data_IF_986126527704
#
_entry.id   IF_986126527704
#
_cell.length_a   1.000
_cell.length_b   1.000
_cell.length_c   1.000
_cell.angle_alpha   90.00
_cell.angle_beta   90.00
_cell.angle_gamma   90.00
#
_symmetry.space_group_name_H-M   'P 1'
#
loop_
_entity.id
_entity.type
_entity.pdbx_description
1 polymer ?
#
# COMPACT_ATOMS: atom_id res chain seq x y z
N UNK A 1 -35.47 -9.14 5.68
CA UNK A 1 -36.63 -8.74 4.66
C UNK A 1 -35.08 -7.82 3.80
N UNK A 2 -35.57 -8.14 2.20
CA UNK A 2 -34.83 -7.26 1.59
C UNK A 2 -35.37 -5.94 1.47
N UNK A 3 -34.58 -4.58 2.25
CA UNK A 3 -34.83 -3.24 1.76
C UNK A 3 -34.15 -2.41 0.62
N UNK A 4 -34.91 -1.71 0.01
CA UNK A 4 -34.58 -1.23 -1.15
C UNK A 4 -34.42 0.14 -0.64
N UNK A 5 -33.11 0.61 -0.47
CA UNK A 5 -32.51 2.13 -0.31
C UNK A 5 -32.34 2.85 -0.97
N UNK A 6 -32.53 4.32 -1.30
CA UNK A 6 -32.39 5.38 -1.68
C UNK A 6 -30.76 5.62 -1.69
N UNK A 7 -30.38 6.51 -2.56
CA UNK A 7 -28.56 7.32 -2.25
C UNK A 7 -28.57 7.67 -1.24
N UNK A 8 -29.39 8.83 -0.78
CA UNK A 8 -29.62 9.52 0.45
C UNK A 8 -29.66 8.21 2.03
N UNK A 9 -30.56 7.17 1.91
CA UNK A 9 -30.34 6.03 2.73
C UNK A 9 -29.11 5.39 3.16
N UNK A 10 -28.23 5.01 1.76
CA UNK A 10 -27.32 4.36 1.55
C UNK A 10 -25.97 5.25 2.23
N UNK A 11 -26.30 6.16 1.89
CA UNK A 11 -24.98 7.64 2.25
C UNK A 11 -25.47 7.62 3.94
N UNK A 12 -25.84 7.86 4.29
CA UNK A 12 -26.80 7.89 5.62
C UNK A 12 -26.49 6.68 6.22
N UNK A 13 -26.64 5.37 5.86
CA UNK A 13 -26.28 3.86 6.29
C UNK A 13 -24.42 3.74 6.84
N UNK A 14 -23.69 4.39 5.55
CA UNK A 14 -22.14 4.52 5.54
C UNK A 14 -21.52 4.87 6.97
N UNK A 15 -22.50 6.12 6.76
CA UNK A 15 -22.08 7.58 7.68
C UNK A 15 -22.47 7.34 9.37
N UNK A 16 -23.80 6.50 9.09
CA UNK A 16 -24.36 6.75 10.69
C UNK A 16 -23.77 5.97 11.38
N UNK A 17 -23.15 6.51 12.48
CA UNK A 17 -22.56 5.56 13.72
C UNK A 17 -23.21 6.38 15.10
N UNK A 18 -23.79 5.58 15.78
CA UNK A 18 -24.25 5.73 16.94
C UNK A 18 -23.06 5.98 18.20
N UNK A 19 -23.75 7.08 18.90
CA UNK A 19 -23.01 7.72 20.14
C UNK A 19 -22.37 6.19 20.75
N UNK A 20 -20.87 6.08 21.04
CA UNK A 20 -20.65 5.03 22.15
C UNK A 20 -20.48 3.43 20.89
N UNK A 21 -21.04 3.25 20.11
CA UNK A 21 -21.02 2.14 19.01
C UNK A 21 -19.45 1.81 18.42
N UNK A 22 -19.18 0.81 19.01
CA UNK A 22 -17.55 -0.01 18.30
C UNK A 22 -17.85 0.38 16.83
N UNK A 23 -16.80 0.18 15.92
CA UNK A 23 -16.84 0.37 14.90
C UNK A 23 -16.79 -1.82 14.36
N UNK A 24 -16.40 -2.27 14.92
CA UNK A 24 -16.60 -3.66 14.59
C UNK A 24 -18.00 -4.35 14.87
N UNK A 25 -19.15 -3.37 15.60
CA UNK A 25 -20.68 -3.57 15.59
C UNK A 25 -20.98 -3.03 14.59
N UNK A 26 -20.57 -1.71 13.97
CA UNK A 26 -21.01 -1.30 12.65
C UNK A 26 -20.70 -1.96 11.59
N UNK A 27 -19.68 -2.70 11.18
CA UNK A 27 -18.97 -3.07 10.70
C UNK A 27 -20.30 -4.61 9.40
N UNK A 28 -20.92 -5.08 10.29
CA UNK A 28 -22.01 -6.21 9.66
C UNK A 28 -23.35 -5.24 8.46
N UNK A 29 -23.36 -3.86 9.42
CA UNK A 29 -24.51 -3.28 8.65
C UNK A 29 -23.71 -2.70 6.89
N UNK A 30 -22.71 -2.27 7.44
CA UNK A 30 -21.73 -1.52 6.12
C UNK A 30 -21.82 -2.76 5.18
N UNK A 31 -20.88 -4.21 5.46
CA UNK A 31 -20.82 -5.06 4.87
C UNK A 31 -22.08 -5.94 3.89
N UNK A 32 -23.48 -5.54 4.61
CA UNK A 32 -24.21 -5.74 4.37
C UNK A 32 -24.88 -5.04 3.21
N UNK A 33 -24.79 -3.55 3.08
CA UNK A 33 -25.12 -2.68 2.31
C UNK A 33 -24.07 -2.92 0.84
N UNK A 34 -22.79 -3.43 1.36
CA UNK A 34 -21.74 -3.20 -0.25
C UNK A 34 -22.21 -4.67 -0.80
N UNK A 35 -23.04 -5.50 0.00
CA UNK A 35 -23.13 -6.83 -0.60
C UNK A 35 -24.49 -6.76 -1.39
N UNK A 36 -25.78 -5.92 -1.17
CA UNK A 36 -26.63 -5.46 -1.74
C UNK A 36 -25.90 -4.33 -3.25
N UNK A 37 -25.30 -3.62 -2.86
CA UNK A 37 -25.08 -3.10 -4.11
C UNK A 37 -24.21 -4.18 -5.22
N UNK A 38 -23.13 -4.71 -4.76
CA UNK A 38 -22.36 -5.79 -5.69
C UNK A 38 -23.27 -7.07 -6.43
N UNK A 39 -24.47 -7.54 -5.46
CA UNK A 39 -25.45 -8.19 -5.59
C UNK A 39 -26.47 -7.24 -7.10
N UNK A 40 -26.54 -5.67 -6.94
CA UNK A 40 -27.61 -5.22 -7.80
C UNK A 40 -26.41 -4.97 -9.06
N UNK A 41 -25.55 -4.89 -8.93
CA UNK A 41 -24.38 -4.62 -9.68
C UNK A 41 -24.10 -5.69 -11.07
N UNK A 42 -24.11 -6.69 -10.57
CA UNK A 42 -23.75 -8.55 -10.74
C UNK A 42 -22.49 -8.44 -11.63
N UNK A 43 -22.40 -8.43 -12.91
CA UNK A 43 -21.46 -8.85 -13.51
C UNK A 43 -20.46 -7.45 -13.73
N UNK A 44 -21.30 -6.10 -13.25
CA UNK A 44 -20.94 -4.85 -13.85
C UNK A 44 -22.15 -4.01 -14.41
N UNK A 45 -21.70 -2.77 -14.12
CA UNK A 45 -22.35 -1.95 -14.95
C UNK A 45 -22.65 -1.69 -16.42
N UNK A 46 -23.86 -1.86 -16.97
CA UNK A 46 -23.97 -1.81 -18.78
C UNK A 46 -23.19 -0.80 -19.16
N UNK A 47 -22.64 -0.47 -20.67
CA UNK A 47 -21.63 0.69 -20.65
C UNK A 47 -22.81 2.07 -20.57
N UNK A 48 -23.66 2.03 -21.06
CA UNK A 48 -24.80 2.98 -21.30
C UNK A 48 -24.63 3.51 -19.76
N UNK A 49 -24.86 2.74 -18.66
CA UNK A 49 -24.81 3.58 -17.51
C UNK A 49 -23.33 4.00 -16.99
N UNK A 50 -22.00 3.85 -17.74
CA UNK A 50 -21.01 4.21 -17.34
C UNK A 50 -20.42 5.12 -17.69
N UNK A 51 -21.58 5.56 -18.80
CA UNK A 51 -21.02 7.29 -19.02
C UNK A 51 -19.46 7.66 -19.40
N UNK A 52 -18.81 6.77 -19.83
CA UNK A 52 -17.69 6.67 -20.20
C UNK A 52 -17.39 7.51 -20.82
N UNK A 53 -16.69 8.47 -21.27
CA UNK A 53 -16.50 9.22 -22.46
C UNK A 53 -15.53 8.55 -23.37
N UNK A 54 -16.28 8.64 -24.78
CA UNK A 54 -15.62 7.92 -25.70
C UNK A 54 -13.78 8.47 -25.87
N UNK A 55 -13.43 9.01 -25.69
CA UNK A 55 -12.09 9.70 -25.35
C UNK A 55 -11.21 9.18 -24.23
N UNK A 56 -12.17 8.01 -22.65
CA UNK A 56 -11.28 8.00 -21.95
C UNK A 56 -10.19 6.65 -22.64
N UNK A 57 -9.77 6.94 -22.58
CA UNK A 57 -8.34 5.53 -22.78
C UNK A 57 -8.18 4.63 -21.50
N UNK A 58 -8.66 3.35 -21.63
CA UNK A 58 -8.76 2.44 -20.71
C UNK A 58 -7.67 2.63 -19.65
N UNK A 59 -6.18 2.98 -19.65
CA UNK A 59 -5.19 3.22 -18.99
C UNK A 59 -4.85 4.29 -18.25
N UNK A 60 -5.74 5.19 -18.45
CA UNK A 60 -5.72 7.09 -18.17
C UNK A 60 -6.20 6.94 -16.58
N UNK A 61 -5.16 7.34 -15.43
CA UNK A 61 -5.97 7.36 -14.29
C UNK A 61 -7.14 8.72 -13.80
N UNK A 62 -8.10 7.70 -13.37
CA UNK A 62 -9.30 8.73 -13.27
C UNK A 62 -9.31 9.56 -12.06
N UNK A 63 -9.31 11.26 -12.38
CA UNK A 63 -8.74 12.89 -11.95
C UNK A 63 -10.23 12.82 -10.85
N UNK A 64 -11.54 12.18 -10.75
CA UNK A 64 -12.17 12.61 -10.33
C UNK A 64 -13.02 10.99 -9.62
N UNK A 65 -13.56 10.97 -8.32
CA UNK A 65 -14.00 9.99 -7.47
C UNK A 65 -15.39 9.27 -8.81
N UNK A 66 -16.18 10.10 -9.30
CA UNK A 66 -17.28 9.71 -9.88
C UNK A 66 -16.81 8.79 -11.31
N UNK A 67 -15.50 8.84 -11.67
CA UNK A 67 -15.17 8.21 -12.97
C UNK A 67 -14.33 7.12 -11.89
N UNK A 68 -13.93 6.90 -10.94
CA UNK A 68 -12.94 6.19 -10.36
C UNK A 68 -14.37 4.96 -10.36
N UNK A 69 -15.43 5.45 -9.55
CA UNK A 69 -16.22 4.68 -8.90
C UNK A 69 -17.36 3.63 -10.11
N UNK A 70 -17.14 4.46 -11.36
CA UNK A 70 -17.64 4.04 -12.90
C UNK A 70 -17.18 3.09 -12.88
N UNK A 71 -15.34 3.09 -13.39
CA UNK A 71 -14.84 2.07 -13.39
C UNK A 71 -14.42 1.19 -12.60
N UNK A 72 -14.76 0.96 -11.23
CA UNK A 72 -14.94 0.05 -10.25
C UNK A 72 -15.87 -1.06 -10.55
N UNK A 73 -17.25 -0.49 -10.93
CA UNK A 73 -18.58 -0.79 -11.24
C UNK A 73 -18.64 -1.12 -12.73
N UNK A 74 -17.39 -1.26 -13.61
CA UNK A 74 -17.25 -1.37 -15.20
C UNK A 74 -16.96 -3.61 -14.98
N UNK A 75 -16.83 -4.15 -13.98
CA UNK A 75 -16.71 -5.55 -13.79
C UNK A 75 -17.06 -6.08 -13.01
N UNK A 76 -16.92 -7.44 -12.72
CA UNK A 76 -17.64 -7.90 -11.35
C UNK A 76 -17.41 -7.13 -10.21
N UNK A 77 -18.05 -7.03 -8.97
CA UNK A 77 -18.21 -6.89 -7.52
C UNK A 77 -17.67 -7.95 -7.14
N UNK A 78 -16.64 -7.45 -6.09
CA UNK A 78 -16.51 -8.29 -4.85
C UNK A 78 -16.49 -7.69 -3.79
N UNK A 79 -16.73 -7.92 -2.60
CA UNK A 79 -16.67 -7.58 -1.32
C UNK A 79 -15.99 -8.15 -0.39
N UNK A 80 -14.86 -7.74 -0.15
CA UNK A 80 -14.19 -8.29 0.91
C UNK A 80 -14.05 -7.40 2.65
N UNK A 81 -14.27 -8.07 3.54
CA UNK A 81 -14.18 -7.53 4.99
C UNK A 81 -12.81 -8.14 5.27
N UNK A 82 -11.73 -7.05 5.06
CA UNK A 82 -10.58 -7.53 6.38
C UNK A 82 -10.42 -8.09 7.57
N UNK A 83 -9.74 -8.51 8.26
CA UNK A 83 -9.40 -9.07 9.59
C UNK A 83 -9.21 -7.73 10.29
N UNK A 84 -9.37 -7.54 11.44
CA UNK A 84 -9.13 -6.36 11.91
C UNK A 84 -9.14 -6.62 13.57
N UNK A 85 -8.15 -6.74 14.17
CA UNK A 85 -8.31 -6.26 15.88
C UNK A 85 -8.16 -5.08 16.53
N UNK A 86 -8.79 -5.16 17.60
CA UNK A 86 -8.88 -3.74 18.41
C UNK A 86 -6.96 -3.67 18.94
N UNK A 87 -6.74 -2.32 18.61
CA UNK A 87 -5.59 -1.78 19.30
C UNK A 87 -5.51 -1.80 21.01
N UNK A 88 -4.90 -2.03 22.28
CA UNK A 88 -5.19 -2.13 23.26
C UNK A 88 -3.35 -1.58 23.64
N UNK A 89 -3.23 -1.41 25.08
CA UNK A 89 -2.07 -1.08 25.97
C UNK A 89 -1.40 0.07 25.01
N UNK A 90 0.32 -0.19 25.16
CA UNK A 90 0.78 0.73 24.51
C UNK A 90 0.85 1.61 23.54
N UNK A 91 0.03 0.70 22.38
CA UNK A 91 -0.01 1.29 21.31
C UNK A 91 -1.83 1.88 20.59
N UNK A 92 -2.41 2.31 21.61
CA UNK A 92 -3.60 2.84 21.78
C UNK A 92 -3.60 3.10 23.58
N UNK A 93 -2.92 4.09 24.05
CA UNK A 93 -2.93 4.56 25.15
C UNK A 93 -4.25 5.50 25.41
N UNK A 94 -4.60 6.41 24.76
CA UNK A 94 -5.98 6.63 24.46
C UNK A 94 -7.07 6.28 24.54
N UNK A 95 -7.21 4.89 24.39
CA UNK A 95 -8.15 4.11 24.42
C UNK A 95 -9.55 4.51 23.44
N UNK A 96 -8.76 4.93 22.43
CA UNK A 96 -9.79 4.81 21.37
C UNK A 96 -10.33 3.89 20.10
N UNK A 97 -11.52 3.94 19.22
CA UNK A 97 -12.05 2.84 18.73
C UNK A 97 -11.03 2.55 17.63
N UNK A 98 -9.53 2.49 17.61
CA UNK A 98 -8.61 2.03 17.13
C UNK A 98 -8.15 0.64 16.70
N UNK A 99 -8.41 -0.03 14.84
CA UNK A 99 -7.95 -1.23 14.62
C UNK A 99 -6.85 -1.40 14.04
N UNK A 100 -6.03 -2.36 14.26
CA UNK A 100 -4.90 -2.88 13.25
C UNK A 100 -5.76 -3.99 12.15
N UNK A 101 -5.25 -3.75 10.99
CA UNK A 101 -5.46 -4.78 9.73
C UNK A 101 -4.39 -5.75 9.90
N UNK A 102 -4.72 -6.76 9.29
CA UNK A 102 -4.26 -7.75 9.04
C UNK A 102 -3.27 -7.31 7.35
N UNK A 103 -1.88 -7.08 7.97
CA UNK A 103 -1.16 -6.46 6.80
C UNK A 103 -1.41 -8.02 5.51
N UNK A 104 -1.35 -9.20 6.29
CA UNK A 104 -0.99 -10.54 4.51
C UNK A 104 -2.12 -10.05 4.17
N UNK A 105 -3.45 -9.89 4.95
CA UNK A 105 -4.67 -10.00 4.06
C UNK A 105 -5.01 -9.13 3.45
N UNK A 106 -4.50 -8.04 3.81
CA UNK A 106 -4.56 -6.43 2.67
C UNK A 106 -3.53 -6.65 1.73
N UNK A 107 -2.43 -7.30 1.76
CA UNK A 107 -1.38 -7.32 0.73
C UNK A 107 -1.84 -8.91 -0.36
N UNK A 108 -2.50 -9.81 0.41
CA UNK A 108 -3.24 -10.22 -0.61
C UNK A 108 -3.77 -10.24 -1.51
N UNK A 109 -4.95 -9.98 -0.76
CA UNK A 109 -6.10 -8.65 -2.06
C UNK A 109 -5.70 -8.33 -2.31
N UNK A 110 -5.23 -7.01 -2.29
CA UNK A 110 -4.41 -5.98 -3.21
C UNK A 110 -3.35 -6.55 -4.51
N UNK A 111 -2.84 -7.91 -4.11
CA UNK A 111 -2.08 -8.06 -5.08
C UNK A 111 -3.24 -9.35 -5.89
N UNK A 112 -4.52 -9.66 -5.83
CA UNK A 112 -5.28 -10.17 -6.05
C UNK A 112 -6.69 -8.86 -7.20
N UNK A 113 -6.36 -8.41 -6.72
CA UNK A 113 -7.45 -6.93 -6.93
C UNK A 113 -7.11 -6.06 -8.06
N UNK A 114 -5.47 -6.03 -7.74
CA UNK A 114 -4.83 -4.50 -8.53
C UNK A 114 -3.36 -5.34 -8.46
N UNK A 115 -3.18 -6.23 -9.50
CA UNK A 115 -1.82 -6.96 -9.61
C UNK A 115 -0.61 -6.28 -10.06
N UNK A 116 0.19 -5.84 -9.78
CA UNK A 116 1.63 -5.23 -10.09
C UNK A 116 1.88 -5.30 -11.54
N UNK A 117 1.91 -3.72 -12.14
CA UNK A 117 2.52 -3.56 -12.80
C UNK A 117 4.26 -4.35 -13.25
N UNK A 118 4.50 -4.55 -11.51
CA UNK A 118 5.85 -5.52 -11.83
C UNK A 118 5.76 -6.84 -11.51
N UNK A 119 4.78 -7.71 -11.68
CA UNK A 119 4.82 -8.90 -12.11
C UNK A 119 5.11 -9.16 -13.52
N UNK A 120 6.02 -9.12 -13.67
CA UNK A 120 7.35 -9.61 -15.01
C UNK A 120 6.41 -10.87 -15.19
N UNK A 121 6.06 -11.50 -16.73
CA UNK A 121 5.90 -12.36 -17.19
C UNK A 121 6.83 -13.61 -17.47
N UNK A 122 7.65 -13.37 -16.49
CA UNK A 122 8.69 -14.33 -15.69
C UNK A 122 8.66 -14.35 -14.55
N UNK A 123 7.96 -13.71 -13.85
CA UNK A 123 7.79 -14.07 -12.44
C UNK A 123 7.86 -11.97 -11.84
N UNK A 124 7.78 -12.22 -10.07
CA UNK A 124 8.29 -11.10 -9.74
C UNK A 124 9.83 -10.80 -10.11
N UNK A 125 9.77 -9.51 -10.02
CA UNK A 125 11.23 -9.06 -9.58
C UNK A 125 12.13 -8.86 -8.48
N UNK A 126 13.10 -10.03 -8.81
CA UNK A 126 13.81 -10.54 -7.50
C UNK A 126 14.66 -9.24 -6.91
N UNK A 127 14.60 -8.62 -6.08
CA UNK A 127 15.21 -7.44 -5.49
C UNK A 127 16.32 -7.52 -4.01
N UNK A 128 17.52 -7.31 -3.81
CA UNK A 128 18.03 -7.17 -2.86
C UNK A 128 17.72 -6.07 -1.92
N UNK A 129 18.18 -6.35 -0.82
CA UNK A 129 17.78 -4.92 -0.35
C UNK A 129 19.22 -4.74 0.63
N UNK A 130 19.94 -3.77 0.95
CA UNK A 130 20.67 -3.53 1.62
C UNK A 130 20.80 -2.33 2.67
N UNK A 131 20.91 -2.73 3.93
CA UNK A 131 21.06 -1.58 4.39
C UNK A 131 21.94 -1.02 5.66
N UNK A 132 22.13 0.14 5.95
CA UNK A 132 23.10 0.33 6.82
C UNK A 132 23.01 1.44 7.84
N UNK A 133 21.17 1.11 8.07
CA UNK A 133 20.61 1.97 8.86
C UNK A 133 20.69 1.35 10.66
N UNK A 134 20.98 0.26 10.32
CA UNK A 134 20.90 -0.55 11.70
C UNK A 134 19.77 -0.87 12.63
N UNK A 135 18.35 -0.50 11.98
CA UNK A 135 17.30 -0.34 12.06
C UNK A 135 15.96 -1.40 11.76
N UNK A 136 15.98 -2.78 12.03
CA UNK A 136 15.14 -3.47 11.91
C UNK A 136 13.53 -3.63 11.54
N UNK A 137 13.32 -2.15 11.79
CA UNK A 137 11.50 -1.79 11.93
C UNK A 137 11.84 -1.07 10.39
N UNK A 138 12.70 -0.64 9.76
CA UNK A 138 13.05 0.67 8.82
C UNK A 138 13.38 -0.19 8.06
N UNK A 139 14.10 -1.41 7.92
CA UNK A 139 14.25 -2.58 7.21
C UNK A 139 12.99 -3.35 6.95
N UNK A 140 12.20 -3.64 7.75
CA UNK A 140 10.84 -4.57 7.49
C UNK A 140 9.87 -3.69 6.79
N UNK A 141 10.14 -2.27 6.76
CA UNK A 141 9.08 -1.16 6.62
C UNK A 141 9.34 -1.36 4.80
N UNK A 142 10.42 -1.53 4.50
CA UNK A 142 11.42 -1.73 2.50
C UNK A 142 10.53 -2.64 2.18
N UNK A 143 10.78 -3.95 2.81
CA UNK A 143 10.55 -5.06 2.84
C UNK A 143 9.05 -5.01 2.48
N UNK A 144 8.55 -4.75 2.99
CA UNK A 144 6.46 -4.79 3.00
C UNK A 144 6.07 -3.65 1.67
N UNK A 145 6.78 -2.62 2.01
CA UNK A 145 6.45 -1.69 0.36
C UNK A 145 6.81 -2.43 -0.68
N UNK A 146 7.77 -3.05 -0.43
CA UNK A 146 8.72 -3.67 -1.73
C UNK A 146 7.53 -4.94 -2.15
N UNK A 147 7.33 -5.84 -1.11
CA UNK A 147 6.50 -6.76 -1.64
C UNK A 147 4.76 -6.25 -1.87
N UNK A 148 4.52 -5.27 -1.39
CA UNK A 148 3.25 -4.42 -1.54
C UNK A 148 3.02 -4.04 -3.14
N UNK A 149 3.99 -3.81 -4.01
CA UNK A 149 4.02 -3.43 -5.08
C UNK A 149 4.47 -4.81 -5.90
N UNK A 150 4.31 -5.67 -5.53
CA UNK A 150 4.56 -7.37 -6.31
C UNK A 150 6.08 -7.57 -6.87
N UNK A 151 7.33 -7.08 -6.30
CA UNK A 151 8.33 -7.62 -6.16
C UNK A 151 8.76 -7.82 -5.48
N UNK A 152 9.65 -8.85 -5.11
CA UNK A 152 10.15 -10.04 -4.37
C UNK A 152 11.86 -9.63 -3.57
N UNK A 153 11.46 -9.69 -2.03
CA UNK A 153 12.65 -9.39 -1.68
C UNK A 153 13.77 -10.98 -1.48
N UNK A 154 14.30 -11.14 -2.20
CA UNK A 154 14.74 -12.43 -1.63
C UNK A 154 16.31 -12.48 -1.30
N UNK A 155 16.80 -11.57 -0.77
CA UNK A 155 17.94 -11.08 0.27
C UNK A 155 17.95 -9.86 0.81
N UNK A 156 18.29 -9.69 1.75
CA UNK A 156 18.53 -8.51 2.89
C UNK A 156 19.91 -9.11 3.80
N UNK A 157 20.59 -7.84 3.18
CA UNK A 157 22.22 -7.34 3.54
C UNK A 157 22.08 -6.09 4.61
N UNK A 158 22.80 -6.30 5.63
CA UNK A 158 22.92 -5.31 7.16
C UNK A 158 24.20 -5.06 6.30
N UNK A 159 24.85 -3.76 6.66
CA UNK A 159 26.01 -3.01 6.37
C UNK A 159 26.70 -2.06 7.33
N UNK A 160 27.90 -2.66 7.53
CA UNK A 160 28.35 -1.77 8.35
C UNK A 160 28.61 0.01 7.90
N UNK A 161 28.65 0.23 6.78
CA UNK A 161 29.02 1.24 6.27
C UNK A 161 28.42 2.70 6.40
N UNK A 162 28.43 3.90 6.52
CA UNK A 162 27.73 4.67 6.78
C UNK A 162 26.64 5.07 5.57
N UNK A 163 25.11 4.91 5.69
CA UNK A 163 24.08 5.05 5.05
C UNK A 163 24.23 6.28 4.12
N UNK A 164 23.68 5.86 2.34
CA UNK A 164 23.98 7.29 1.84
C UNK A 164 22.65 8.45 2.16
N UNK A 165 23.15 9.11 1.97
CA UNK A 165 22.19 10.37 1.94
C UNK A 165 20.45 10.23 0.87
N UNK A 166 20.76 9.39 -0.09
CA UNK A 166 19.84 9.25 -1.37
C UNK A 166 19.73 7.84 -1.06
N UNK A 167 18.72 7.03 -1.13
CA UNK A 167 18.07 5.76 -1.65
C UNK A 167 18.51 5.18 -2.69
N UNK A 168 19.19 4.27 -3.20
CA UNK A 168 19.55 4.01 -4.47
C UNK A 168 19.40 2.42 -5.35
N UNK A 169 18.45 2.86 -6.51
CA UNK A 169 18.06 1.37 -7.15
C UNK A 169 18.82 1.03 -8.20
N UNK A 170 19.76 -0.13 -7.83
CA UNK A 170 20.47 -0.52 -8.84
C UNK A 170 19.95 -1.79 -9.56
N UNK A 171 20.26 -1.57 -11.29
CA UNK A 171 19.59 -2.42 -12.10
C UNK A 171 20.62 -2.80 -12.82
N UNK A 172 20.05 -4.21 -13.32
CA UNK A 172 21.12 -5.26 -14.30
C UNK A 172 20.77 -4.69 -15.65
N UNK A 173 18.90 -4.77 -15.60
CA UNK A 173 18.94 -4.10 -17.18
C UNK A 173 17.87 -2.96 -16.90
N UNK A 174 18.36 -1.44 -17.56
CA UNK A 174 17.82 -0.72 -17.95
C UNK A 174 15.72 -1.15 -18.30
N UNK A 175 15.42 -1.51 -18.55
CA UNK A 175 13.98 -1.96 -19.21
C UNK A 175 13.70 -1.99 -17.59
N UNK A 176 13.92 -2.74 -16.59
CA UNK A 176 13.33 -2.77 -15.19
C UNK A 176 13.38 -0.69 -15.12
N UNK A 177 14.11 -0.20 -15.01
CA UNK A 177 14.04 1.14 -14.56
C UNK A 177 12.56 1.45 -14.77
N UNK A 178 12.17 1.52 -16.45
CA UNK A 178 10.83 2.00 -16.64
C UNK A 178 9.95 1.51 -16.04
N UNK A 179 9.69 0.34 -16.08
CA UNK A 179 8.61 -0.48 -15.23
C UNK A 179 8.90 -0.17 -13.92
N UNK A 180 9.55 -0.14 -12.99
CA UNK A 180 9.39 -0.44 -11.74
C UNK A 180 9.48 1.02 -11.08
N UNK A 181 9.80 2.28 -12.09
CA UNK A 181 10.56 3.58 -11.29
C UNK A 181 9.01 4.13 -10.62
N UNK A 182 8.01 4.50 -10.98
CA UNK A 182 6.75 4.81 -10.55
C UNK A 182 6.24 4.13 -9.14
N UNK A 183 6.15 2.57 -9.25
CA UNK A 183 5.80 1.74 -8.47
C UNK A 183 6.39 2.10 -7.09
N UNK A 184 7.85 1.86 -7.52
CA UNK A 184 8.93 1.95 -6.44
C UNK A 184 9.31 3.46 -5.74
N UNK A 185 9.46 4.59 -6.69
CA UNK A 185 9.47 5.54 -5.93
C UNK A 185 7.95 6.10 -5.18
N UNK A 186 6.77 5.33 -5.72
CA UNK A 186 5.22 5.92 -4.47
C UNK A 186 5.78 5.21 -3.45
N UNK A 187 6.44 4.12 -3.07
CA UNK A 187 6.33 3.21 -2.15
C UNK A 187 7.80 3.55 -1.21
N UNK A 188 8.93 4.04 -1.89
CA UNK A 188 10.21 4.49 -1.17
C UNK A 188 10.67 5.72 -1.45
N UNK A 189 9.89 6.69 -2.25
CA UNK A 189 10.29 8.11 -2.27
C UNK A 189 11.28 7.74 -3.29
N UNK A 190 11.52 9.07 -3.56
CA UNK A 190 12.85 9.54 -4.53
C UNK A 190 14.22 8.71 -4.88
N UNK A 191 14.66 7.77 -5.74
CA UNK A 191 15.45 7.47 -5.87
C UNK A 191 16.47 7.88 -6.79
N UNK A 192 17.61 7.45 -6.28
CA UNK A 192 18.68 7.49 -7.51
C UNK A 192 18.82 6.48 -8.19
N UNK A 193 19.32 6.30 -9.49
CA UNK A 193 19.36 4.95 -10.42
C UNK A 193 20.65 4.97 -10.78
N UNK A 194 21.10 3.33 -10.81
CA UNK A 194 22.98 3.21 -10.70
C UNK A 194 22.93 2.27 -11.66
N UNK A 195 23.07 1.48 -12.30
CA UNK A 195 23.83 0.25 -13.30
C UNK A 195 24.47 -0.46 -12.34
N UNK A 196 24.37 -1.85 -12.10
CA UNK A 196 24.68 -2.70 -11.68
C UNK A 196 26.12 -2.82 -12.25
N UNK A 197 27.38 -2.72 -11.38
CA UNK A 197 28.53 -2.85 -11.94
C UNK A 197 28.74 -4.33 -12.20
N UNK A 198 28.19 -5.81 -11.54
CA UNK A 198 27.79 -6.87 -11.67
C UNK A 198 27.04 -7.87 -10.97
N UNK A 199 26.01 -8.27 -11.85
CA UNK A 199 25.24 -8.55 -11.55
C UNK A 199 25.20 -9.92 -10.77
N UNK A 200 24.02 -10.22 -10.09
CA UNK A 200 24.21 -11.47 -9.14
C UNK A 200 23.29 -12.49 -10.19
N UNK A 201 23.54 -13.66 -9.90
CA UNK A 201 22.97 -14.36 -10.37
C UNK A 201 21.47 -14.80 -9.22
N UNK A 202 19.75 -14.76 -9.87
CA UNK A 202 18.91 -14.22 -9.13
C UNK A 202 18.56 -13.75 -8.24
N UNK A 203 18.86 -11.99 -9.25
CA UNK A 203 18.66 -10.87 -8.08
C UNK A 203 18.77 -10.41 -9.57
N UNK A 204 17.60 -9.51 -9.86
CA UNK A 204 17.15 -8.68 -11.01
C UNK A 204 17.86 -6.97 -10.56
N UNK A 205 17.82 -6.42 -9.60
CA UNK A 205 17.64 -5.27 -8.97
C UNK A 205 18.53 -5.05 -7.55
N UNK A 206 18.96 -4.20 -7.02
CA UNK A 206 19.60 -4.15 -5.73
C UNK A 206 19.53 -2.90 -5.46
N UNK A 207 18.16 -2.27 -3.94
CA UNK A 207 18.10 -1.07 -3.19
C UNK A 207 19.23 -0.95 -1.90
N UNK A 208 19.72 -0.25 -2.00
CA UNK A 208 20.32 0.51 -1.35
C UNK A 208 19.83 1.34 -0.26
N UNK A 209 19.33 1.07 1.06
CA UNK A 209 18.57 2.04 1.58
C UNK A 209 19.53 3.70 2.46
N UNK A 210 18.84 4.76 1.84
CA UNK A 210 19.51 6.09 2.17
C UNK A 210 18.95 6.91 3.49
N UNK A 211 19.30 7.85 3.95
CA UNK A 211 18.55 8.41 5.38
C UNK A 211 17.28 9.73 4.53
N UNK A 212 17.14 9.38 3.19
CA UNK A 212 15.80 10.21 3.15
C UNK A 212 14.53 8.96 2.96
N UNK A 213 15.04 7.94 3.39
CA UNK A 213 13.60 6.99 3.42
C UNK A 213 13.06 7.14 4.62
N UNK A 214 14.35 7.05 5.93
CA UNK A 214 13.71 7.25 7.23
C UNK A 214 12.70 8.75 7.08
N UNK A 215 13.26 10.03 6.44
CA UNK A 215 12.47 11.10 6.25
C UNK A 215 11.22 10.92 5.77
N UNK A 216 11.05 10.01 4.46
CA UNK A 216 9.82 9.90 3.69
C UNK A 216 9.01 9.06 4.71
N UNK A 217 9.30 7.90 5.64
CA UNK A 217 8.42 7.56 6.79
C UNK A 217 7.76 8.89 7.45
N UNK A 218 8.36 9.71 7.51
CA UNK A 218 8.06 10.85 8.75
C UNK A 218 8.44 10.35 10.11
N UNK A 219 9.41 9.66 9.79
CA UNK A 219 10.36 8.97 11.26
C UNK A 219 11.59 10.24 11.63
N UNK A 220 11.27 11.35 12.09
CA UNK A 220 12.38 11.66 12.30
C UNK A 220 13.66 11.15 13.30
N UNK A 221 15.05 10.87 12.81
CA UNK A 221 15.73 10.30 13.74
C UNK A 221 15.44 10.95 15.21
N UNK A 222 15.90 10.28 16.24
CA UNK A 222 15.40 10.09 17.80
C UNK A 222 16.99 11.43 18.06
N UNK A 223 16.69 12.82 18.61
CA UNK A 223 17.85 13.59 18.50
C UNK A 223 18.59 12.51 19.97
N UNK A 224 20.12 12.43 19.63
CA UNK A 224 20.99 11.47 20.44
C UNK A 224 20.35 12.60 21.68
N UNK A 225 20.34 11.61 22.86
CA UNK A 225 20.31 12.16 24.24
C UNK A 225 20.96 13.19 24.40
N UNK A 226 20.44 14.43 24.91
CA UNK A 226 21.87 15.71 25.52
C UNK A 226 22.14 15.37 26.65
N UNK A 227 23.32 14.97 26.86
CA UNK A 227 24.47 14.90 27.88
C UNK A 227 24.20 16.13 28.22
N UNK A 228 22.97 16.28 29.80
CA UNK A 228 23.50 17.51 30.17
C UNK A 228 24.39 17.49 31.18
N UNK A 229 25.28 17.83 30.83
CA UNK A 229 26.63 17.76 31.99
C UNK A 229 26.05 18.58 32.83
N UNK A 230 26.09 18.31 33.69
CA UNK A 230 26.32 18.31 35.26
C UNK A 230 27.18 19.20 35.93
N UNK A 231 26.75 20.80 35.90
CA UNK A 231 27.59 21.58 36.07
C UNK A 231 27.38 21.38 37.83
N UNK A 232 29.14 21.06 38.00
CA UNK A 232 29.94 21.21 39.73
C UNK A 232 29.68 22.41 40.03
#
# INVERSE_FOLDING_TARGET
GTQTLTADQMTLTLMAQKLGEPELTRLPRIKSLWAGIASAVGTGLPPEQLQLSPTSTPNEVPTDIGTFMRRVFAGPVQVWQLSAQPLSGADNPALLDLYALDRFEVLMIMASAAPSSLSLPSGSLAIQVDSSLNDANITRAVVERINYIGASVVLIRELTDTPPQQSIFRYSDKAIVELAKVGLEAVLGPLKYEQLKRPVEGISAQIVIGQDFVNFLGLSPALPPTTIAADE
#
